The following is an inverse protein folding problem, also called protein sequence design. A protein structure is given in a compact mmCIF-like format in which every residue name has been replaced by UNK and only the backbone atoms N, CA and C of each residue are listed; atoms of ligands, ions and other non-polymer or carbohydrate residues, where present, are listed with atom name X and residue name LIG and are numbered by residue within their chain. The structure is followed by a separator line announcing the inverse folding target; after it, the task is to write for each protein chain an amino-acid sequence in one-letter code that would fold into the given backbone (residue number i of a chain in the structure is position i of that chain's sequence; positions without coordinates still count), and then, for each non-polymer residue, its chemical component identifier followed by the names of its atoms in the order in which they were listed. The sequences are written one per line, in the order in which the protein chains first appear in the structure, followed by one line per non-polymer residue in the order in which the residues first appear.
data_IF_172754503288
#
_entry.id   IF_172754503288
#
_cell.length_a   1.000
_cell.length_b   1.000
_cell.length_c   1.000
_cell.angle_alpha   90.00
_cell.angle_beta   90.00
_cell.angle_gamma   90.00
#
_symmetry.space_group_name_H-M   'P 1'
#
loop_
_entity.id
_entity.type
_entity.pdbx_description
1 polymer ?
#
# COMPACT_ATOMS: atom_id res chain seq x y z
N UNK A 1 17.38 -3.93 -15.76
CA UNK A 1 17.17 -3.64 -14.19
C UNK A 1 16.13 -4.15 -13.77
N UNK A 2 15.15 -4.59 -14.32
CA UNK A 2 13.56 -5.14 -13.72
C UNK A 2 13.45 -6.39 -13.71
N UNK A 3 14.01 -6.75 -14.81
CA UNK A 3 13.91 -8.08 -15.10
C UNK A 3 14.56 -9.18 -14.18
N UNK A 4 15.70 -8.37 -13.70
CA UNK A 4 17.16 -9.39 -12.81
C UNK A 4 16.25 -9.55 -10.83
N UNK A 5 15.38 -8.19 -10.24
CA UNK A 5 14.73 -8.40 -9.48
C UNK A 5 13.91 -9.36 -9.65
N UNK A 6 12.20 -8.91 -10.58
CA UNK A 6 12.00 -10.23 -11.10
C UNK A 6 12.00 -11.38 -10.70
N UNK A 7 12.99 -11.75 -11.39
CA UNK A 7 13.63 -12.90 -11.39
C UNK A 7 14.23 -13.71 -10.04
N UNK A 8 14.66 -13.10 -9.65
CA UNK A 8 15.05 -12.99 -8.01
C UNK A 8 13.96 -13.16 -7.04
N UNK A 9 13.12 -12.27 -6.74
CA UNK A 9 11.64 -12.26 -6.24
C UNK A 9 10.82 -13.53 -6.50
N UNK A 10 10.83 -13.87 -7.47
CA UNK A 10 9.88 -14.85 -7.98
C UNK A 10 10.77 -16.34 -7.57
N UNK A 11 12.44 -16.52 -7.74
CA UNK A 11 12.64 -17.41 -7.05
C UNK A 11 12.49 -17.77 -5.34
N UNK A 12 12.43 -16.72 -4.85
CA UNK A 12 12.39 -16.53 -3.36
C UNK A 12 11.10 -17.00 -2.90
N UNK A 13 9.92 -16.13 -3.85
CA UNK A 13 8.46 -16.49 -3.08
C UNK A 13 8.03 -17.93 -3.83
N UNK A 14 8.72 -18.73 -4.56
CA UNK A 14 8.82 -20.54 -4.91
C UNK A 14 9.40 -20.61 -3.83
N UNK A 15 10.61 -20.52 -3.20
CA UNK A 15 11.11 -21.23 -1.91
C UNK A 15 11.01 -21.14 -0.61
N UNK A 16 9.58 -19.71 -0.21
CA UNK A 16 9.08 -19.47 0.83
C UNK A 16 8.09 -20.30 0.79
N UNK A 17 7.04 -20.76 -0.51
CA UNK A 17 6.27 -21.44 -0.48
C UNK A 17 5.99 -22.95 -0.33
N UNK A 18 6.91 -23.40 -0.83
CA UNK A 18 7.56 -24.60 -0.82
C UNK A 18 8.41 -25.20 0.27
N UNK A 19 8.78 -24.15 1.37
CA UNK A 19 8.71 -24.31 2.94
C UNK A 19 10.55 -24.00 3.00
N UNK A 20 11.20 -23.62 1.94
CA UNK A 20 12.46 -23.72 1.91
C UNK A 20 13.34 -22.62 2.17
N UNK A 21 12.43 -21.65 3.17
CA UNK A 21 12.76 -20.35 3.84
C UNK A 21 12.42 -20.64 5.11
N UNK A 22 12.67 -19.94 6.29
CA UNK A 22 12.16 -19.81 7.57
C UNK A 22 12.24 -18.40 7.86
N UNK A 23 10.63 -18.49 8.13
CA UNK A 23 10.33 -17.26 8.69
C UNK A 23 10.86 -16.36 9.84
N UNK A 24 11.07 -15.10 9.59
CA UNK A 24 11.62 -14.31 10.57
C UNK A 24 11.07 -13.90 11.77
N UNK A 25 9.62 -14.69 11.70
CA UNK A 25 8.94 -14.31 12.84
C UNK A 25 8.05 -15.80 12.91
N UNK A 26 8.94 -16.79 13.57
CA UNK A 26 8.09 -18.55 13.74
C UNK A 26 7.11 -18.43 14.18
N UNK A 27 7.29 -17.65 15.32
CA UNK A 27 5.97 -17.69 16.20
C UNK A 27 4.78 -17.54 15.72
N UNK A 28 4.46 -17.20 14.70
CA UNK A 28 3.25 -16.52 13.93
C UNK A 28 3.13 -17.41 13.44
N UNK A 29 1.26 -17.30 13.28
CA UNK A 29 0.49 -19.15 12.26
C UNK A 29 1.19 -18.70 10.67
N UNK A 30 1.14 -19.65 9.99
CA UNK A 30 1.99 -20.22 8.66
C UNK A 30 1.31 -18.96 8.00
N UNK A 31 0.09 -18.30 7.82
CA UNK A 31 -0.67 -16.99 7.14
C UNK A 31 -0.18 -15.73 7.37
N UNK A 32 0.53 -15.39 8.50
CA UNK A 32 1.22 -14.24 9.22
C UNK A 32 2.23 -14.38 9.54
N UNK A 33 3.30 -15.24 8.89
CA UNK A 33 4.51 -15.46 8.67
C UNK A 33 4.95 -14.74 7.47
N UNK A 34 6.19 -14.05 7.54
CA UNK A 34 7.31 -12.97 6.81
C UNK A 34 8.23 -13.87 6.74
N UNK A 35 9.14 -13.58 5.45
CA UNK A 35 10.51 -13.67 5.07
C UNK A 35 11.18 -13.26 4.41
N UNK A 36 12.41 -13.34 4.64
CA UNK A 36 13.66 -12.87 3.90
C UNK A 36 14.45 -13.72 3.09
N UNK A 37 14.80 -13.49 1.78
CA UNK A 37 15.71 -14.04 1.07
C UNK A 37 16.11 -13.93 -0.18
N UNK A 38 17.62 -13.82 0.24
CA UNK A 38 18.69 -12.54 -0.86
C UNK A 38 18.30 -11.23 -0.62
N UNK A 39 18.24 -10.50 0.51
CA UNK A 39 17.44 -9.29 1.11
C UNK A 39 16.07 -8.52 0.18
N UNK A 40 15.23 -9.60 0.00
CA UNK A 40 14.30 -9.50 -0.36
C UNK A 40 13.15 -9.74 0.92
N UNK A 41 12.21 -9.29 1.12
CA UNK A 41 11.36 -9.20 2.10
C UNK A 41 9.84 -9.84 1.76
N UNK A 42 9.21 -10.71 1.88
CA UNK A 42 7.84 -11.78 1.87
C UNK A 42 7.03 -11.42 2.46
N UNK A 43 5.77 -11.36 2.20
CA UNK A 43 4.65 -11.40 2.85
C UNK A 43 3.57 -12.05 2.08
N UNK A 44 2.81 -13.08 2.42
CA UNK A 44 1.74 -13.45 1.90
C UNK A 44 0.39 -12.77 2.20
N UNK A 45 -0.32 -12.61 1.16
CA UNK A 45 -1.76 -11.66 0.66
C UNK A 45 -2.42 -12.88 1.37
N UNK A 46 -3.00 -12.37 2.69
CA UNK A 46 -3.94 -13.40 3.39
C UNK A 46 -5.03 -12.50 4.57
N UNK A 47 -5.76 -12.01 4.69
CA UNK A 47 -6.69 -11.12 5.84
C UNK A 47 -6.20 -11.95 7.23
N UNK A 48 -5.04 -11.08 7.46
CA UNK A 48 -4.53 -11.54 9.05
C UNK A 48 -5.26 -10.33 9.87
N UNK A 49 -5.41 -11.25 11.02
CA UNK A 49 -6.43 -10.78 12.06
C UNK A 49 -6.99 -9.71 12.15
N UNK A 50 -7.90 -9.72 11.19
CA UNK A 50 -9.10 -9.23 10.73
C UNK A 50 -8.88 -8.01 10.05
N UNK A 51 -7.86 -7.45 9.34
CA UNK A 51 -7.17 -6.13 9.25
C UNK A 51 -8.24 -5.87 7.33
N UNK A 52 -8.56 -6.67 7.07
CA UNK A 52 -9.51 -6.55 6.13
C UNK A 52 -10.89 -7.09 6.32
N UNK A 53 -11.49 -7.65 7.51
CA UNK A 53 -12.82 -7.67 7.49
C UNK A 53 -13.90 -6.71 7.15
N UNK A 54 -13.79 -5.21 7.02
CA UNK A 54 -14.52 -4.31 7.13
C UNK A 54 -14.16 -3.67 5.91
N UNK A 55 -13.51 -4.19 4.86
CA UNK A 55 -12.92 -4.01 3.61
C UNK A 55 -13.69 -4.87 2.76
N UNK A 56 -14.18 -6.40 3.07
CA UNK A 56 -14.15 -7.66 2.50
C UNK A 56 -13.20 -8.77 3.17
N UNK A 57 -12.72 -8.46 4.13
CA UNK A 57 -11.58 -9.53 3.91
C UNK A 57 -10.89 -10.54 3.14
N UNK A 58 -10.64 -11.65 3.24
CA UNK A 58 -9.94 -12.48 2.04
C UNK A 58 -10.01 -11.48 0.90
N UNK A 59 -11.09 -11.66 0.30
CA UNK A 59 -11.28 -10.78 -1.12
C UNK A 59 -10.59 -9.76 -1.05
N UNK A 60 -10.42 -8.36 -0.20
CA UNK A 60 -9.70 -7.51 -0.06
C UNK A 60 -8.32 -7.65 0.05
N UNK A 61 -7.64 -8.71 1.20
CA UNK A 61 -6.70 -9.28 1.22
C UNK A 61 -5.93 -9.63 -0.26
N UNK A 62 -6.50 -10.05 -0.55
CA UNK A 62 -5.73 -10.79 -2.26
C UNK A 62 -5.69 -9.72 -2.99
N UNK A 63 -6.47 -8.52 -2.71
CA UNK A 63 -6.71 -7.73 -3.95
C UNK A 63 -5.21 -6.61 -3.31
N UNK A 64 -5.66 -6.34 -2.31
CA UNK A 64 -4.20 -5.01 -1.46
C UNK A 64 -3.18 -4.87 -2.20
N UNK A 65 -2.22 -6.05 -2.63
CA UNK A 65 -1.04 -6.68 -2.98
C UNK A 65 -0.55 -5.62 -3.74
N UNK A 66 -2.26 -5.83 -5.08
CA UNK A 66 -2.43 -5.18 -6.60
C UNK A 66 -2.26 -3.52 -6.31
N UNK A 67 -3.18 -3.39 -5.29
CA UNK A 67 -3.23 -1.09 -5.22
C UNK A 67 -1.87 -0.89 -4.63
N UNK A 68 -1.31 -1.54 -3.72
CA UNK A 68 -0.09 -1.16 -3.16
C UNK A 68 0.71 -1.15 -4.66
N UNK A 69 1.01 -2.22 -5.23
CA UNK A 69 1.84 -2.08 -6.48
C UNK A 69 1.68 -1.03 -7.69
N UNK A 70 0.09 -0.91 -7.55
CA UNK A 70 -0.09 0.52 -8.21
C UNK A 70 -0.15 1.67 -7.95
N UNK A 71 0.26 1.71 -6.44
CA UNK A 71 0.44 3.48 -5.82
C UNK A 71 1.81 3.55 -6.03
N UNK A 72 2.43 2.30 -6.19
CA UNK A 72 4.24 2.37 -6.44
C UNK A 72 4.36 3.25 -8.13
N UNK A 73 3.54 2.34 -9.00
CA UNK A 73 3.42 2.85 -10.04
C UNK A 73 3.41 4.44 -10.39
N UNK A 74 2.39 4.14 -9.70
CA UNK A 74 1.81 6.25 -9.84
C UNK A 74 2.66 7.03 -8.99
N UNK A 75 3.64 6.53 -7.91
CA UNK A 75 4.29 7.33 -7.36
C UNK A 75 6.16 7.42 -8.26
N UNK A 76 5.93 6.34 -8.88
CA UNK A 76 7.22 6.50 -10.04
C UNK A 76 6.80 7.17 -11.18
N UNK A 77 5.88 6.88 -11.52
CA UNK A 77 5.36 8.10 -12.85
C UNK A 77 5.42 9.79 -12.37
N UNK A 78 5.30 10.27 -11.38
CA UNK A 78 5.54 11.29 -10.79
C UNK A 78 7.26 11.94 -10.70
N UNK A 79 7.63 10.71 -10.40
CA UNK A 79 9.24 11.11 -10.75
C UNK A 79 10.09 12.17 -9.47
N UNK A 80 9.55 12.16 -8.41
CA UNK A 80 9.42 13.26 -7.20
C UNK A 80 11.02 13.12 -6.78
N UNK A 81 11.88 14.28 -7.00
CA UNK A 81 13.14 14.52 -6.67
C UNK A 81 13.00 14.24 -5.56
N UNK A 82 14.53 13.50 -4.59
CA UNK A 82 14.36 13.11 -3.42
C UNK A 82 13.18 12.39 -2.53
N UNK A 83 12.50 11.75 -3.20
CA UNK A 83 11.54 10.47 -2.75
C UNK A 83 11.70 9.17 -3.57
N UNK A 84 12.52 8.45 -2.55
CA UNK A 84 12.35 7.29 -3.26
C UNK A 84 11.61 6.01 -3.18
N UNK A 85 11.60 4.89 -3.95
CA UNK A 85 10.00 3.56 -4.01
C UNK A 85 10.77 2.69 -3.33
N UNK A 86 10.70 1.60 -2.83
CA UNK A 86 10.84 0.26 -2.74
C UNK A 86 10.91 -0.43 -3.69
N UNK A 87 11.11 -0.85 -4.37
CA UNK A 87 11.06 -2.39 -5.53
C UNK A 87 9.93 -3.47 -5.34
N UNK A 88 8.90 -3.41 -5.65
CA UNK A 88 7.94 -4.06 -5.42
C UNK A 88 7.82 -5.29 -6.50
N UNK A 89 7.12 -6.54 -5.82
CA UNK A 89 6.34 -7.30 -7.25
C UNK A 89 5.38 -8.06 -6.64
N UNK A 90 4.55 -8.38 -7.16
CA UNK A 90 3.37 -9.34 -6.53
C UNK A 90 3.66 -10.50 -7.34
N UNK A 91 3.60 -11.98 -6.88
CA UNK A 91 4.04 -13.30 -7.60
C UNK A 91 2.68 -14.31 -6.89
N UNK A 92 2.22 -14.69 -7.78
CA UNK A 92 0.84 -15.77 -7.52
C UNK A 92 1.69 -16.71 -7.67
N UNK A 93 1.57 -18.03 -7.16
CA UNK A 93 2.26 -19.22 -7.06
C UNK A 93 1.50 -20.33 -6.40
N UNK A 94 0.96 -21.33 -7.03
CA UNK A 94 0.24 -22.38 -6.19
C UNK A 94 -1.11 -21.90 -5.50
N UNK A 95 -1.72 -20.85 -5.45
CA UNK A 95 -2.59 -20.27 -4.83
C UNK A 95 -2.79 -19.01 -3.80
N UNK A 96 -1.02 -19.52 -3.86
CA UNK A 96 -0.39 -18.10 -2.38
C UNK A 96 -0.34 -16.70 -3.67
N UNK A 97 -1.02 -15.76 -3.34
CA UNK A 97 -0.31 -14.42 -3.42
C UNK A 97 0.75 -14.11 -2.19
N UNK A 98 1.72 -13.59 -2.76
CA UNK A 98 3.44 -12.93 -2.47
C UNK A 98 3.86 -11.76 -2.90
N UNK A 99 3.87 -11.31 -1.78
CA UNK A 99 4.44 -9.38 -1.84
C UNK A 99 5.98 -9.38 -2.08
N UNK A 100 6.71 -9.13 -2.52
CA UNK A 100 8.34 -9.04 -2.43
C UNK A 100 8.49 -7.98 -2.73
N UNK A 101 9.45 -7.65 -1.74
CA UNK A 101 10.01 -6.04 -1.52
C UNK A 101 11.21 -5.93 -1.36
N UNK A 102 12.12 -4.68 -2.19
CA UNK A 102 13.22 -4.50 -1.43
C UNK A 102 13.03 -3.63 -0.15
N UNK A 103 14.23 -3.86 0.97
CA UNK A 103 14.13 -3.78 2.13
C UNK A 103 14.81 -2.33 2.28
N UNK A 104 14.08 -1.17 3.11
CA UNK A 104 14.67 0.14 3.38
C UNK A 104 16.04 -0.37 4.12
N UNK A 105 16.91 0.46 3.89
CA UNK A 105 18.54 0.16 4.52
C UNK A 105 17.81 0.75 6.58
N UNK A 106 18.33 -0.56 7.56
CA UNK A 106 18.18 -0.04 8.40
C UNK A 106 16.49 -0.30 9.25
N UNK A 107 15.63 -0.72 8.35
CA UNK A 107 14.55 -0.66 8.97
C UNK A 107 14.12 -2.24 9.62
N UNK A 108 15.13 -2.59 9.79
CA UNK A 108 15.41 -4.11 10.99
C UNK A 108 16.32 -3.97 12.19
N UNK A 109 16.40 -2.90 12.50
CA UNK A 109 17.93 -2.76 13.51
C UNK A 109 16.72 -2.27 14.27
N UNK A 110 16.89 -2.36 15.54
CA UNK A 110 16.31 -2.40 16.73
C UNK A 110 16.35 -0.98 17.12
N UNK A 111 15.49 0.12 17.64
CA UNK A 111 15.19 1.28 18.08
C UNK A 111 14.31 2.50 16.66
N UNK A 112 13.35 2.00 15.99
CA UNK A 112 12.82 2.38 14.62
C UNK A 112 11.59 3.25 15.01
N UNK A 113 10.53 3.74 15.97
CA UNK A 113 10.10 4.51 16.15
C UNK A 113 10.16 5.88 15.83
N UNK A 114 11.24 6.39 15.54
CA UNK A 114 11.61 7.67 15.03
C UNK A 114 11.99 7.88 13.61
N UNK A 115 11.92 6.76 12.84
CA UNK A 115 12.00 6.50 11.89
C UNK A 115 11.13 6.73 10.38
N UNK A 116 10.05 7.20 11.09
CA UNK A 116 8.67 7.63 10.51
C UNK A 116 8.68 9.20 10.14
N UNK A 117 8.62 9.91 9.02
CA UNK A 117 9.10 11.24 9.45
C UNK A 117 7.33 11.97 8.55
N UNK A 118 6.33 11.13 8.08
CA UNK A 118 5.62 11.20 7.32
C UNK A 118 4.29 10.59 7.52
N UNK A 119 3.02 10.76 7.32
CA UNK A 119 1.55 10.14 7.72
C UNK A 119 1.57 9.40 9.22
N UNK A 120 1.06 8.21 8.79
CA UNK A 120 0.56 7.66 10.13
C UNK A 120 1.43 6.53 10.89
N UNK A 121 1.54 6.10 11.94
CA UNK A 121 2.50 4.78 12.38
C UNK A 121 1.18 3.72 13.04
N UNK A 122 -0.06 4.70 13.74
CA UNK A 122 -1.22 4.28 14.17
C UNK A 122 -2.62 4.56 14.28
N UNK A 123 -2.66 4.53 12.76
CA UNK A 123 -4.03 4.63 12.11
C UNK A 123 -4.34 5.99 12.23
N UNK A 124 -3.80 6.98 12.11
CA UNK A 124 -4.48 8.45 12.42
C UNK A 124 -3.81 8.91 13.34
N UNK A 125 -3.68 8.36 15.03
CA UNK A 125 -3.36 8.92 15.97
C UNK A 125 -2.42 9.50 16.57
N UNK A 126 -1.20 8.90 15.50
CA UNK A 126 -0.30 10.41 15.37
C UNK A 126 0.44 10.70 13.90
N UNK A 127 -0.01 11.33 13.66
CA UNK A 127 0.45 11.95 12.00
C UNK A 127 1.53 12.84 11.80
N UNK A 128 2.41 12.35 11.17
CA UNK A 128 3.66 13.49 11.39
C UNK A 128 3.81 14.19 9.73
N UNK A 129 3.92 15.07 9.59
CA UNK A 129 4.43 15.80 8.34
C UNK A 129 6.10 15.93 7.89
N UNK A 130 6.95 15.70 6.97
CA UNK A 130 7.79 16.72 6.40
C UNK A 130 7.39 17.34 5.07
N UNK A 131 7.93 18.03 4.62
CA UNK A 131 7.87 19.33 3.71
C UNK A 131 8.13 18.51 2.39
N UNK A 132 6.87 17.52 2.34
CA UNK A 132 7.03 17.28 0.61
C UNK A 132 6.72 18.34 -0.23
N UNK A 133 7.13 18.59 -0.80
CA UNK A 133 6.88 19.25 -2.52
C UNK A 133 6.88 18.44 -3.68
N UNK A 134 5.27 18.53 -4.11
CA UNK A 134 5.35 18.27 -5.57
C UNK A 134 4.82 17.01 -5.49
N UNK A 135 3.51 16.50 -4.49
CA UNK A 135 2.66 15.18 -4.89
C UNK A 135 1.58 16.14 -5.82
N UNK A 136 0.92 15.17 -6.85
CA UNK A 136 -0.20 15.48 -7.77
C UNK A 136 -1.57 15.10 -6.91
N UNK A 137 -1.12 15.15 -5.26
CA UNK A 137 -2.35 15.37 -4.24
C UNK A 137 -2.61 16.05 -4.06
N UNK A 138 -4.21 17.01 -4.07
CA UNK A 138 -4.46 18.21 -2.77
C UNK A 138 -3.79 18.22 -2.12
N UNK A 139 -3.24 18.92 -1.34
CA UNK A 139 -3.41 19.06 0.25
C UNK A 139 -4.35 19.29 0.89
N UNK A 140 -4.47 18.71 2.08
CA UNK A 140 -5.67 18.46 2.83
C UNK A 140 -5.03 18.26 4.32
N UNK A 141 -5.51 18.74 4.84
CA UNK A 141 -6.09 18.59 6.71
C UNK A 141 -6.32 17.52 7.49
N UNK A 142 -5.62 16.68 8.02
CA UNK A 142 -6.05 15.17 9.15
C UNK A 142 -6.21 15.99 10.12
N UNK A 143 -6.95 15.50 11.01
CA UNK A 143 -6.92 15.57 12.69
C UNK A 143 -6.17 14.54 13.59
N UNK A 144 -5.38 14.35 14.00
CA UNK A 144 -4.94 13.63 14.88
C UNK A 144 -5.50 13.52 16.41
N UNK A 145 -5.15 12.62 16.66
CA UNK A 145 -5.97 12.47 18.10
C UNK A 145 -6.42 13.41 19.21
N UNK A 146 -5.43 14.74 19.13
CA UNK A 146 -5.07 15.61 19.80
C UNK A 146 -6.05 16.84 19.34
N UNK A 147 -6.82 16.79 18.46
CA UNK A 147 -7.29 17.42 17.29
C UNK A 147 -6.48 18.59 16.37
N UNK A 148 -5.56 18.31 16.80
CA UNK A 148 -4.67 18.72 15.20
C UNK A 148 -4.31 18.97 14.39
N UNK A 149 -4.44 19.66 13.70
CA UNK A 149 -4.49 19.30 12.06
C UNK A 149 -3.15 19.58 11.62
N UNK A 150 -2.94 18.69 10.73
CA UNK A 150 -1.49 18.38 9.94
C UNK A 150 -2.01 18.21 8.76
N UNK A 151 -1.15 19.04 7.98
CA UNK A 151 -1.43 19.21 6.45
C UNK A 151 -0.27 17.88 5.54
N UNK A 152 -1.51 17.29 5.36
CA UNK A 152 -0.89 15.96 3.83
C UNK A 152 -0.60 15.85 2.76
N UNK A 153 -0.27 15.81 1.85
CA UNK A 153 -0.08 15.43 0.54
C UNK A 153 -0.56 14.25 -0.37
N UNK A 154 -1.42 13.43 0.20
CA UNK A 154 -1.18 11.89 0.16
C UNK A 154 -2.11 11.53 1.47
N UNK A 155 -2.56 10.18 0.93
CA UNK A 155 -3.14 9.17 2.20
C UNK A 155 -2.45 9.31 3.41
N UNK A 156 -3.05 9.40 4.50
CA UNK A 156 -2.58 9.45 5.61
C UNK A 156 -2.18 7.89 6.11
N UNK A 157 -2.47 6.89 5.03
CA UNK A 157 -1.91 5.64 5.47
C UNK A 157 -0.83 5.41 4.89
N UNK A 158 -0.19 6.42 4.14
CA UNK A 158 1.02 6.35 3.42
C UNK A 158 2.32 6.58 4.58
N UNK A 159 3.35 5.63 4.25
CA UNK A 159 4.50 5.84 5.46
C UNK A 159 5.60 6.60 4.71
N UNK A 160 6.39 7.84 5.07
CA UNK A 160 7.14 8.34 4.70
C UNK A 160 8.90 7.75 5.86
N UNK A 161 9.36 7.02 5.08
CA UNK A 161 10.57 6.79 6.57
C UNK A 161 11.78 7.36 5.89
N UNK A 162 13.05 7.67 6.82
CA UNK A 162 14.24 7.84 6.24
C UNK A 162 14.90 6.65 6.32
N UNK A 163 15.80 6.24 5.39
CA UNK A 163 16.52 4.76 5.99
C UNK A 163 18.12 5.21 6.14
N UNK A 164 18.84 4.63 6.59
CA UNK A 164 20.14 4.78 7.37
C UNK A 164 21.29 5.26 6.03
N UNK A 165 20.71 4.80 4.86
CA UNK A 165 21.70 5.70 3.93
C UNK A 165 20.96 6.91 3.56
N UNK A 166 20.04 7.84 4.58
CA UNK A 166 20.02 8.89 4.19
C UNK A 166 18.75 9.39 3.35
N UNK A 167 18.28 8.14 2.65
CA UNK A 167 17.28 8.41 1.73
C UNK A 167 15.64 8.52 2.38
N UNK A 168 14.68 9.23 1.63
CA UNK A 168 13.53 9.43 2.80
C UNK A 168 12.73 8.22 0.95
N UNK A 169 11.92 7.13 1.46
CA UNK A 169 10.79 6.40 1.39
C UNK A 169 10.12 6.41 1.27
N UNK A 170 8.58 6.23 0.52
CA UNK A 170 7.43 6.41 0.64
C UNK A 170 7.11 4.63 0.62
N UNK A 171 6.03 3.93 1.60
CA UNK A 171 5.37 3.02 2.03
C UNK A 171 3.48 3.04 1.91
N UNK A 172 3.28 1.91 2.04
CA UNK A 172 2.22 1.32 2.31
C UNK A 172 1.14 2.28 1.66
N UNK A 173 0.91 2.20 0.19
CA UNK A 173 0.65 2.77 -0.93
C UNK A 173 -0.76 2.42 -1.52
N UNK A 174 -0.99 1.16 -0.67
CA UNK A 174 -2.77 0.66 -1.09
C UNK A 174 -3.82 1.89 -1.43
N UNK A 175 -3.94 2.84 -0.33
CA UNK A 175 -4.83 3.66 -0.51
C UNK A 175 -4.64 5.30 -1.31
N UNK A 176 -3.32 5.12 -2.74
CA UNK A 176 -2.79 5.97 -3.53
C UNK A 176 -4.18 6.63 -4.36
N UNK A 177 -5.07 5.83 -4.81
CA UNK A 177 -5.94 6.15 -5.85
C UNK A 177 -7.14 6.36 -4.75
N UNK A 178 -8.43 7.82 -5.35
CA UNK A 178 -9.48 7.88 -4.90
C UNK A 178 -10.60 6.46 -4.99
N UNK A 179 -11.33 6.52 -4.04
CA UNK A 179 -12.43 5.43 -4.37
C UNK A 179 -13.38 5.56 -5.30
N UNK A 180 -14.01 4.16 -6.51
CA UNK A 180 -14.86 4.36 -6.90
C UNK A 180 -16.32 4.51 -6.30
N UNK A 181 -16.99 5.21 -6.14
CA UNK A 181 -18.17 5.18 -5.62
C UNK A 181 -19.54 4.64 -6.47
N UNK A 182 -18.92 3.92 -7.88
CA UNK A 182 -19.99 2.66 -8.41
C UNK A 182 -20.00 1.87 -8.04
N UNK A 183 -19.25 1.38 -7.45
CA UNK A 183 -18.56 0.25 -6.47
C UNK A 183 -18.62 -0.04 -4.51
N UNK A 184 -18.84 1.50 -4.33
CA UNK A 184 -19.11 1.20 -2.81
C UNK A 184 -20.13 2.26 -2.59
N UNK A 185 -21.73 1.43 -2.44
CA UNK A 185 -22.67 2.15 -2.03
C UNK A 185 -22.47 2.97 -0.34
N UNK A 186 -22.74 4.16 -0.51
CA UNK A 186 -22.67 5.00 0.66
C UNK A 186 -23.90 5.11 1.10
N UNK A 187 -24.23 4.62 2.66
CA UNK A 187 -25.68 4.57 3.48
C UNK A 187 -25.85 6.44 3.24
N UNK A 188 -27.15 5.91 3.30
CA UNK A 188 -27.85 7.54 2.72
C UNK A 188 -27.06 8.11 1.64
N UNK A 189 -26.33 7.86 0.95
CA UNK A 189 -26.12 8.99 -0.30
C UNK A 189 -26.62 8.04 -1.72
N UNK A 190 -27.34 8.88 -2.41
CA UNK A 190 -27.91 8.37 -4.12
C UNK A 190 -26.82 8.44 -5.17
N UNK A 191 -26.30 7.46 -5.77
CA UNK A 191 -25.90 7.96 -7.04
C UNK A 191 -26.73 8.65 -7.66
N UNK A 192 -26.03 9.63 -9.04
CA UNK A 192 -26.76 10.91 -9.77
C UNK A 192 -27.58 9.93 -10.45
N UNK A 193 -28.74 10.40 -11.40
CA UNK A 193 -29.77 9.57 -12.17
C UNK A 193 -29.23 8.50 -13.42
N UNK A 194 -27.92 9.64 -14.25
CA UNK A 194 -27.54 8.51 -15.03
C UNK A 194 -26.42 7.38 -14.67
N UNK A 195 -25.89 7.36 -13.43
CA UNK A 195 -25.54 6.30 -12.76
C UNK A 195 -26.46 5.31 -12.26
N UNK A 196 -27.83 5.27 -11.99
CA UNK A 196 -28.90 4.46 -11.72
C UNK A 196 -29.40 3.86 -12.71
N UNK A 197 -29.88 4.39 -13.97
CA UNK A 197 -29.97 4.02 -15.11
C UNK A 197 -28.90 2.90 -15.64
N UNK A 198 -27.62 3.12 -15.51
CA UNK A 198 -26.53 2.26 -15.69
C UNK A 198 -26.75 0.86 -14.50
N UNK A 199 -27.33 0.77 -13.54
CA UNK A 199 -27.29 -0.05 -12.79
C UNK A 199 -26.04 -0.10 -11.51
N UNK A 200 -25.89 1.06 -11.63
CA UNK A 200 -25.08 1.75 -10.25
C UNK A 200 -25.55 1.95 -8.85
N UNK A 201 -25.13 1.49 -7.51
CA UNK A 201 -23.60 1.14 -7.58
C UNK A 201 -23.71 -0.16 -7.42
N UNK A 202 -22.84 -0.65 -8.03
CA UNK A 202 -22.55 -2.23 -8.47
C UNK A 202 -21.94 -3.21 -7.01
N UNK A 203 -22.26 -4.05 -6.59
CA UNK A 203 -21.71 -5.05 -5.35
C UNK A 203 -20.33 -5.44 -5.80
N UNK A 204 -19.54 -4.82 -5.20
CA UNK A 204 -18.40 -5.73 -5.17
C UNK A 204 -17.80 -6.69 -4.51
N UNK A 205 -17.09 -8.07 -4.59
CA UNK A 205 -16.66 -8.57 -3.42
C UNK A 205 -15.40 -8.14 -2.27
N UNK A 206 -15.06 -7.25 -2.44
CA UNK A 206 -14.58 -6.36 -1.57
C UNK A 206 -14.70 -4.38 -2.10
N UNK A 207 -14.28 -3.85 -0.74
CA UNK A 207 -14.74 -2.56 -0.70
C UNK A 207 -13.15 -1.58 -1.72
N UNK A 208 -12.10 -2.16 -1.54
CA UNK A 208 -10.73 -1.53 -1.75
C UNK A 208 -10.98 -0.93 -3.24
N UNK A 209 -12.01 -1.03 -3.80
CA UNK A 209 -12.41 -0.21 -5.44
C UNK A 209 -11.64 1.62 -5.21
N UNK A 210 -11.03 1.60 -6.39
CA UNK A 210 -10.60 2.68 -6.42
C UNK A 210 -10.66 2.93 -8.14
N UNK A 211 -10.24 4.82 -8.31
CA UNK A 211 -10.39 4.43 -9.66
C UNK A 211 -9.10 4.69 -10.30
N UNK A 212 -9.19 4.10 -11.81
CA UNK A 212 -7.57 3.61 -12.60
C UNK A 212 -7.01 5.36 -12.45
N UNK A 213 -5.65 4.66 -12.71
CA UNK A 213 -4.44 5.96 -12.81
C UNK A 213 -5.22 6.93 -14.20
N UNK A 214 -5.48 6.34 -14.91
CA UNK A 214 -5.97 6.56 -16.39
C UNK A 214 -7.32 7.65 -16.61
N UNK A 215 -8.29 7.17 -15.84
CA UNK A 215 -8.39 8.41 -15.35
C UNK A 215 -8.79 9.45 -14.49
N UNK A 216 -8.01 9.33 -13.58
CA UNK A 216 -7.64 10.34 -12.90
C UNK A 216 -6.57 11.83 -13.48
N UNK A 217 -6.50 10.51 -14.77
CA UNK A 217 -4.72 11.60 -15.57
C UNK A 217 -5.82 12.26 -16.43
N UNK A 218 -6.97 11.98 -17.02
CA UNK A 218 -7.62 12.51 -17.55
C UNK A 218 -8.56 13.63 -17.18
N UNK A 219 -8.86 13.09 -15.87
CA UNK A 219 -9.24 14.28 -15.12
C UNK A 219 -8.47 15.48 -14.42
N UNK A 220 -7.29 15.50 -14.46
CA UNK A 220 -6.20 16.21 -13.91
C UNK A 220 -5.76 17.22 -15.25
N UNK A 221 -5.76 16.89 -16.50
CA UNK A 221 -5.50 17.12 -17.36
C UNK A 221 -6.06 18.55 -17.74
N UNK A 222 -7.42 18.66 -17.07
CA UNK A 222 -8.18 19.89 -17.33
C UNK A 222 -8.80 20.69 -15.98
#
# INVERSE_FOLDING_TARGET
ANSDFVSTATRGAMAVVDGNVMPINPSEEPRQQMFIWNNIFFSLGFDVRDQFKDLGGEAAAHAAPLLDLNGVRAYWAVDQEGLYLIATVVIDYRGYRITAQTIVPGILERDQEQSVVYGSTDFGKTVVSDDSKKLRVQRHLVLNKDDTAVELCSSVEHKGIVGNDGRRYILDLLFTFPPDLNFLPVEGEDLNHVCQQLGFPKLHPHRLVCLRQELIDAFVEH
#
